data_IF_006302655991
#
_entry.id   IF_006302655991
#
_cell.length_a   1.000
_cell.length_b   1.000
_cell.length_c   1.000
_cell.angle_alpha   90.00
_cell.angle_beta   90.00
_cell.angle_gamma   90.00
#
_symmetry.space_group_name_H-M   'P 1'
#
loop_
_entity.id
_entity.type
_entity.pdbx_description
1 polymer ?
#
# COMPACT_ATOMS: atom_id res chain seq x y z
N UNK A 1 27.42 13.70 2.09
CA UNK A 1 26.67 12.07 1.77
C UNK A 1 24.56 12.46 2.31
N UNK A 2 24.58 13.08 3.15
CA UNK A 2 23.46 13.34 3.59
C UNK A 2 22.49 14.12 2.67
N UNK A 3 23.02 14.82 2.13
CA UNK A 3 22.09 15.60 0.60
C UNK A 3 22.13 14.81 -0.56
N UNK A 4 22.77 13.93 -0.91
CA UNK A 4 22.84 12.55 -1.64
C UNK A 4 21.75 11.64 -1.51
N UNK A 5 21.70 11.49 -0.14
CA UNK A 5 20.74 10.38 0.51
C UNK A 5 19.23 11.09 -0.17
N UNK A 6 19.00 12.29 0.62
CA UNK A 6 18.02 13.08 0.77
C UNK A 6 17.19 13.10 -0.95
N UNK A 7 18.02 13.76 -2.36
CA UNK A 7 18.08 13.59 -3.04
C UNK A 7 17.63 12.60 -3.69
N UNK A 8 18.25 10.91 -3.38
CA UNK A 8 17.80 9.78 -4.17
C UNK A 8 16.48 9.20 -4.05
N UNK A 9 16.49 9.28 -2.58
CA UNK A 9 14.85 9.00 -1.66
C UNK A 9 13.83 9.97 -2.98
N UNK A 10 13.71 11.20 -3.11
CA UNK A 10 13.03 12.20 -4.03
C UNK A 10 12.88 11.74 -5.09
N UNK A 11 13.65 11.27 -5.94
CA UNK A 11 14.26 10.34 -6.93
C UNK A 11 13.33 8.99 -7.49
N UNK A 12 13.37 8.33 -6.58
CA UNK A 12 12.99 7.40 -6.43
C UNK A 12 11.47 7.35 -6.28
N UNK A 13 11.19 8.07 -5.57
CA UNK A 13 9.63 8.61 -5.00
C UNK A 13 8.68 8.89 -6.60
N UNK A 14 9.37 10.05 -6.98
CA UNK A 14 8.50 10.29 -8.18
C UNK A 14 9.15 9.29 -9.55
N UNK A 15 10.15 8.57 -9.86
CA UNK A 15 10.21 7.55 -10.04
C UNK A 15 8.92 6.47 -10.34
N UNK A 16 8.62 5.81 -8.93
CA UNK A 16 7.83 5.18 -8.84
C UNK A 16 6.50 5.19 -9.20
N UNK A 17 6.33 6.78 -8.73
CA UNK A 17 4.76 7.28 -9.47
C UNK A 17 4.40 7.40 -11.06
N UNK A 18 5.56 7.29 -11.41
CA UNK A 18 6.07 7.64 -13.15
C UNK A 18 5.67 6.17 -13.18
N UNK A 19 6.15 5.33 -13.31
CA UNK A 19 6.01 4.00 -13.25
C UNK A 19 4.69 3.51 -13.20
N UNK A 20 3.73 3.98 -12.18
CA UNK A 20 2.44 3.00 -12.37
C UNK A 20 1.63 4.00 -13.22
N UNK A 21 2.19 5.09 -13.27
CA UNK A 21 1.22 6.18 -14.58
C UNK A 21 1.58 5.35 -15.77
N UNK A 22 2.46 5.15 -15.61
CA UNK A 22 2.80 4.69 -17.19
C UNK A 22 2.65 3.31 -17.60
N UNK A 23 2.87 2.09 -16.73
CA UNK A 23 1.96 1.03 -17.00
C UNK A 23 0.51 1.31 -16.98
N UNK A 24 -0.11 2.51 -16.27
CA UNK A 24 -1.71 2.94 -16.52
C UNK A 24 -2.14 3.20 -17.92
N UNK A 25 -1.22 4.09 -18.78
CA UNK A 25 -1.12 4.61 -19.72
C UNK A 25 -0.75 3.06 -21.18
N UNK A 26 0.29 2.66 -20.71
CA UNK A 26 0.14 1.11 -21.74
C UNK A 26 -0.77 0.01 -21.81
N UNK A 27 -1.41 -0.14 -20.36
CA UNK A 27 -2.37 -0.75 -20.33
C UNK A 27 -3.53 -0.32 -20.67
N UNK A 28 -4.28 0.78 -20.56
CA UNK A 28 -5.52 1.55 -20.44
C UNK A 28 -5.46 1.72 -22.07
N UNK A 29 -4.69 2.73 -22.54
CA UNK A 29 -4.75 3.53 -23.51
C UNK A 29 -3.89 2.93 -24.67
N UNK A 30 -3.33 2.12 -24.49
CA UNK A 30 -2.11 1.30 -25.56
C UNK A 30 -1.21 1.68 -26.22
N UNK A 31 -1.35 2.71 -25.07
CA UNK A 31 0.50 3.86 -25.16
C UNK A 31 1.37 3.07 -25.99
N UNK A 32 2.51 3.75 -26.58
CA UNK A 32 3.84 3.01 -26.49
C UNK A 32 4.49 3.65 -25.31
N UNK A 33 5.52 2.81 -25.09
CA UNK A 33 6.48 2.64 -23.53
C UNK A 33 7.04 4.12 -23.51
N UNK A 34 7.41 5.40 -24.82
CA UNK A 34 8.06 6.10 -24.78
C UNK A 34 7.15 7.31 -24.68
N UNK A 35 5.51 7.16 -25.14
CA UNK A 35 5.07 8.04 -24.90
C UNK A 35 4.26 7.58 -23.87
N UNK A 36 4.13 6.60 -23.47
CA UNK A 36 3.79 6.19 -22.03
C UNK A 36 4.46 7.53 -20.90
N UNK A 37 5.52 7.15 -20.68
CA UNK A 37 6.35 7.92 -19.83
C UNK A 37 6.08 9.47 -19.96
N UNK A 38 6.22 10.15 -21.16
CA UNK A 38 6.73 11.35 -21.45
C UNK A 38 4.80 11.79 -20.91
N UNK A 39 3.94 11.20 -21.39
CA UNK A 39 2.32 11.54 -20.34
C UNK A 39 2.30 11.63 -19.25
N UNK A 40 2.52 10.01 -18.68
CA UNK A 40 3.10 10.18 -17.01
C UNK A 40 4.06 11.59 -16.38
N UNK A 41 4.79 11.95 -17.24
CA UNK A 41 5.62 13.03 -16.62
C UNK A 41 4.69 14.21 -16.25
N UNK A 42 4.03 14.29 -17.77
CA UNK A 42 3.08 15.96 -18.18
C UNK A 42 1.94 15.30 -17.02
N UNK A 43 1.39 14.18 -16.80
CA UNK A 43 0.33 14.36 -15.67
C UNK A 43 0.85 14.28 -14.45
N UNK A 44 1.86 13.78 -14.02
CA UNK A 44 2.14 13.87 -12.71
C UNK A 44 2.47 15.69 -12.10
N UNK A 45 3.07 16.44 -13.29
CA UNK A 45 3.39 17.80 -12.46
C UNK A 45 2.32 18.10 -13.08
N UNK A 46 0.91 18.28 -13.47
CA UNK A 46 -0.34 18.66 -13.38
C UNK A 46 -1.06 18.59 -12.15
N UNK A 47 -0.86 17.65 -11.00
CA UNK A 47 -1.49 17.13 -10.40
C UNK A 47 -0.59 16.71 -9.10
N UNK A 48 0.57 17.34 -9.17
CA UNK A 48 1.54 16.60 -8.00
C UNK A 48 1.16 16.89 -6.52
N UNK A 49 0.18 17.59 -6.24
CA UNK A 49 -0.09 17.80 -5.02
C UNK A 49 -1.13 17.16 -4.34
N UNK A 50 -2.40 15.91 -5.10
CA UNK A 50 -2.87 15.00 -5.37
C UNK A 50 -2.66 13.75 -5.48
N UNK A 51 -1.33 13.66 -6.19
CA UNK A 51 -0.84 12.11 -5.65
C UNK A 51 -0.08 12.45 -4.52
N UNK A 52 0.34 13.14 -4.66
CA UNK A 52 1.03 13.13 -2.57
C UNK A 52 0.17 12.84 -1.64
N UNK A 53 -0.87 13.59 -1.70
CA UNK A 53 -2.67 13.17 -0.67
C UNK A 53 -2.58 11.97 -1.35
N UNK A 54 -2.98 11.56 -2.08
CA UNK A 54 -2.97 9.43 -2.52
C UNK A 54 -2.05 8.93 -1.78
N UNK A 55 -0.98 9.31 -2.06
CA UNK A 55 0.52 8.23 -1.01
C UNK A 55 0.21 8.73 0.53
N UNK A 56 -0.10 9.86 0.86
CA UNK A 56 -0.16 9.85 2.40
C UNK A 56 -1.38 8.75 2.59
N UNK A 57 -2.56 8.90 1.94
CA UNK A 57 -3.95 7.87 2.11
C UNK A 57 -3.24 6.62 2.55
N UNK A 58 -2.70 6.15 1.48
CA UNK A 58 -1.92 4.75 1.42
C UNK A 58 -1.09 4.43 2.09
N UNK A 59 -0.10 5.19 2.57
CA UNK A 59 0.71 5.29 3.71
C UNK A 59 -0.04 5.07 4.90
N UNK A 60 -0.59 5.74 5.28
CA UNK A 60 -2.24 5.25 6.43
C UNK A 60 -2.48 4.07 6.62
N UNK A 61 -3.17 4.10 5.48
CA UNK A 61 -3.99 2.72 5.40
C UNK A 61 -2.86 1.15 5.73
N UNK A 62 -1.78 1.50 5.02
CA UNK A 62 -0.75 -0.07 4.65
C UNK A 62 -0.18 0.53 6.52
N UNK A 63 0.14 1.73 7.28
CA UNK A 63 0.54 1.17 8.68
C UNK A 63 -0.97 0.52 9.29
N UNK A 64 -1.75 1.39 9.21
CA UNK A 64 -2.78 0.46 10.06
C UNK A 64 -3.18 -1.11 9.52
N UNK A 65 -2.91 -1.83 8.38
CA UNK A 65 -2.96 -3.00 7.74
C UNK A 65 -1.46 -3.83 8.35
N UNK A 66 -0.49 -3.08 8.85
CA UNK A 66 0.37 -3.43 8.84
C UNK A 66 0.13 -3.85 10.77
N UNK A 67 -0.39 -2.89 11.64
CA UNK A 67 -0.74 -3.03 12.99
C UNK A 67 -1.76 -4.16 13.40
N UNK A 68 -2.71 -4.38 12.17
CA UNK A 68 -3.48 -5.40 12.39
C UNK A 68 -2.84 -6.66 11.78
N UNK A 69 -2.04 -6.84 11.26
CA UNK A 69 -1.22 -8.02 11.04
C UNK A 69 -0.60 -8.37 12.31
N UNK A 70 0.09 -7.40 12.92
CA UNK A 70 0.98 -7.63 13.96
C UNK A 70 -0.22 -8.36 14.84
N UNK A 71 -1.38 -7.40 15.15
CA UNK A 71 -2.33 -8.21 16.40
C UNK A 71 -3.12 -9.73 16.31
N UNK A 72 -3.37 -9.74 14.48
CA UNK A 72 -3.86 -10.72 13.98
C UNK A 72 -2.72 -12.22 14.87
N UNK A 73 -1.43 -11.55 14.28
CA UNK A 73 -0.20 -12.46 14.47
C UNK A 73 0.11 -12.86 16.07
N UNK A 74 -0.33 -12.13 16.64
CA UNK A 74 -0.48 -12.29 18.52
C UNK A 74 -1.33 -12.98 18.60
N UNK A 75 -3.22 -12.98 18.08
CA UNK A 75 -4.09 -13.53 18.45
C UNK A 75 -3.77 -15.39 17.97
N UNK A 76 -3.10 -15.63 16.58
CA UNK A 76 -2.81 -16.78 16.81
C UNK A 76 -1.34 -17.10 17.11
N UNK A 77 -0.28 -16.67 17.34
CA UNK A 77 0.71 -16.64 17.91
C UNK A 77 1.34 -17.29 19.02
N UNK A 78 -0.07 -16.55 20.06
CA UNK A 78 0.07 -16.99 21.50
C UNK A 78 -0.57 -18.16 21.95
N UNK A 79 -1.98 -18.33 21.38
CA UNK A 79 -2.83 -19.55 21.95
C UNK A 79 -1.89 -20.84 21.23
N UNK A 80 -1.12 -20.93 19.88
CA UNK A 80 -0.12 -21.98 19.64
C UNK A 80 1.50 -22.11 20.26
N UNK A 81 1.59 -20.51 21.10
CA UNK A 81 2.56 -20.68 22.19
C UNK A 81 2.43 -21.78 23.39
N UNK A 82 0.66 -21.47 24.29
CA UNK A 82 0.46 -21.55 25.11
C UNK A 82 0.53 -23.29 24.96
N UNK A 83 -0.30 -23.77 23.98
CA UNK A 83 -0.22 -25.07 23.38
C UNK A 83 1.16 -26.15 23.38
N UNK A 84 2.11 -25.72 23.41
CA UNK A 84 3.41 -25.59 22.73
C UNK A 84 3.74 -26.15 24.24
N UNK A 85 3.98 -24.95 24.95
CA UNK A 85 4.50 -24.97 26.80
C UNK A 85 3.43 -25.58 27.51
N UNK A 86 2.34 -26.23 27.45
CA UNK A 86 1.55 -27.50 28.08
C UNK A 86 2.13 -28.78 27.45
N UNK A 87 2.81 -28.84 25.94
CA UNK A 87 2.90 -29.90 25.45
C UNK A 87 4.13 -30.21 26.56
N UNK A 88 5.05 -29.66 26.43
CA UNK A 88 6.28 -29.81 27.33
C UNK A 88 5.95 -29.61 28.73
N UNK A 89 4.89 -29.86 29.15
CA UNK A 89 4.46 -29.96 30.81
C UNK A 89 4.38 -31.45 31.07
N UNK A 90 3.43 -32.14 29.77
CA UNK A 90 2.78 -33.63 30.02
C UNK A 90 3.54 -34.66 29.32
N UNK A 91 4.92 -33.89 28.64
CA UNK A 91 5.83 -34.71 28.19
C UNK A 91 5.89 -35.42 27.17
N UNK A 92 3.87 -34.57 26.24
CA UNK A 92 3.78 -35.43 25.01
C UNK A 92 4.50 -34.54 23.55
N UNK A 93 5.66 -34.40 22.74
CA UNK A 93 6.24 -33.87 21.94
C UNK A 93 4.81 -34.16 20.75
N UNK A 94 4.78 -35.09 20.30
CA UNK A 94 3.77 -34.83 19.30
C UNK A 94 2.70 -33.79 18.93
N UNK A 95 2.34 -33.03 20.28
CA UNK A 95 1.12 -31.78 20.57
C UNK A 95 2.27 -30.66 19.80
N UNK A 96 3.46 -30.24 20.79
CA UNK A 96 4.18 -29.30 20.45
C UNK A 96 3.94 -29.15 18.75
N UNK A 97 4.60 -30.49 18.00
CA UNK A 97 4.49 -30.49 16.43
C UNK A 97 3.76 -29.77 16.11
N UNK A 98 1.98 -30.37 15.99
CA UNK A 98 1.30 -30.12 15.87
C UNK A 98 0.41 -28.39 16.02
N UNK A 99 1.22 -27.93 16.93
CA UNK A 99 0.70 -26.54 17.67
C UNK A 99 1.77 -25.99 16.80
N UNK A 100 3.07 -25.86 16.27
CA UNK A 100 4.05 -24.88 15.52
C UNK A 100 3.18 -24.66 14.34
N UNK A 101 3.28 -26.50 13.91
CA UNK A 101 2.69 -26.68 12.17
C UNK A 101 1.54 -25.72 12.26
N UNK A 102 0.05 -25.69 12.72
CA UNK A 102 -0.82 -25.45 12.81
C UNK A 102 -0.86 -23.96 12.60
N UNK A 103 -0.07 -23.32 14.20
CA UNK A 103 -0.10 -22.07 14.05
C UNK A 103 0.77 -21.24 13.02
N UNK A 104 1.82 -22.01 12.59
CA UNK A 104 2.80 -21.41 11.30
C UNK A 104 1.60 -21.27 10.03
N UNK A 105 1.02 -22.54 9.69
CA UNK A 105 0.17 -22.45 8.78
C UNK A 105 -0.97 -21.42 8.44
N UNK A 106 -1.59 -21.33 10.01
CA UNK A 106 -2.68 -20.02 10.26
C UNK A 106 -1.71 -18.41 10.26
N UNK A 107 -0.95 -18.64 10.49
CA UNK A 107 0.00 -17.05 10.50
C UNK A 107 0.21 -16.90 8.71
N UNK A 108 0.50 -17.93 7.95
CA UNK A 108 1.15 -17.64 6.67
C UNK A 108 -0.49 -17.89 6.01
N UNK A 109 -1.51 -18.26 6.34
CA UNK A 109 -2.54 -17.98 5.16
C UNK A 109 -3.12 -16.56 6.03
N UNK A 110 -3.01 -15.70 7.12
CA UNK A 110 -3.80 -14.77 7.73
C UNK A 110 -2.82 -13.58 6.39
N UNK A 111 -1.14 -13.53 6.78
CA UNK A 111 -0.20 -12.87 5.79
C UNK A 111 -0.87 -12.82 4.62
N UNK A 112 -0.98 -14.12 3.77
CA UNK A 112 -1.11 -13.89 2.37
C UNK A 112 -2.36 -13.07 2.28
N UNK A 113 -3.63 -13.14 2.99
CA UNK A 113 -4.65 -12.85 2.72
C UNK A 113 -4.61 -11.24 2.77
N UNK A 114 -4.14 -10.79 3.99
CA UNK A 114 -3.88 -9.56 4.41
C UNK A 114 -2.78 -8.87 2.90
N UNK A 115 -1.88 -9.40 2.70
CA UNK A 115 -0.85 -8.95 1.41
C UNK A 115 -1.48 -8.87 0.05
N UNK A 116 -2.58 -9.72 -0.13
CA UNK A 116 -3.30 -9.87 -0.83
C UNK A 116 -4.58 -9.05 -1.34
N UNK A 117 -5.26 -8.97 -0.11
CA UNK A 117 -6.07 -7.75 -0.21
C UNK A 117 -5.67 -6.18 -0.15
N UNK A 118 -4.36 -6.18 -0.08
CA UNK A 118 -3.88 -5.27 0.34
C UNK A 118 -3.09 -4.17 -1.06
N UNK A 119 -2.65 -5.68 -1.61
CA UNK A 119 -1.45 -5.49 -3.14
C UNK A 119 -3.27 -4.83 -4.04
N UNK A 120 -3.99 -5.43 -3.61
CA UNK A 120 -5.07 -5.53 -4.77
C UNK A 120 -6.10 -3.78 -4.62
N UNK A 121 -6.32 -3.29 -3.64
CA UNK A 121 -6.62 -2.04 -2.79
C UNK A 121 -5.57 -0.96 -3.45
N UNK A 122 -4.12 -0.86 -3.46
CA UNK A 122 -3.69 -0.33 -3.78
C UNK A 122 -3.08 -0.14 -5.29
N UNK A 123 -3.75 -1.27 -6.12
CA UNK A 123 -3.73 -0.99 -7.55
C UNK A 123 -4.77 -0.29 -7.89
N UNK A 124 -6.02 -0.81 -7.38
CA UNK A 124 -7.49 -0.60 -7.89
C UNK A 124 -7.02 0.70 -7.25
N UNK A 125 -6.70 1.67 -6.43
CA UNK A 125 -6.86 2.86 -5.58
C UNK A 125 -5.59 3.95 -6.48
N UNK A 126 -4.97 3.49 -7.07
CA UNK A 126 -3.92 3.89 -8.11
C UNK A 126 -4.61 3.92 -9.71
N UNK A 127 -5.06 3.01 -9.99
CA UNK A 127 -5.87 3.35 -11.35
C UNK A 127 -7.37 3.86 -11.37
N UNK A 128 -7.89 4.16 -10.28
CA UNK A 128 -8.95 5.22 -10.11
C UNK A 128 -8.46 6.40 -9.79
N UNK A 129 -7.30 6.76 -9.20
CA UNK A 129 -6.66 8.03 -8.84
C UNK A 129 -6.56 8.41 -10.75
N UNK A 130 -5.64 7.51 -11.31
CA UNK A 130 -5.19 7.80 -12.51
C UNK A 130 -6.47 7.87 -13.52
N UNK A 131 -7.58 7.47 -13.79
CA UNK A 131 -8.48 7.99 -14.15
C UNK A 131 -9.42 8.89 -13.96
N UNK A 132 -9.31 9.79 -12.79
CA UNK A 132 -9.93 10.19 -12.14
C UNK A 132 -9.05 11.71 -13.01
N UNK A 133 -7.76 11.82 -12.80
CA UNK A 133 -7.06 12.86 -13.43
C UNK A 133 -6.63 13.05 -14.93
N UNK A 134 -6.82 11.72 -15.07
CA UNK A 134 -7.00 11.57 -16.93
C UNK A 134 -8.53 12.46 -17.23
N UNK A 135 -9.57 12.10 -16.49
CA UNK A 135 -10.60 12.36 -17.00
C UNK A 135 -11.03 13.93 -16.72
N UNK A 136 -9.44 14.79 -16.37
CA UNK A 136 -9.97 15.93 -16.00
C UNK A 136 -10.84 16.42 -14.47
N UNK A 137 -11.56 15.29 -13.20
CA UNK A 137 -11.93 15.56 -12.51
C UNK A 137 -11.42 15.56 -11.15
N UNK A 138 -10.53 15.17 -11.63
CA UNK A 138 -9.16 14.76 -10.25
C UNK A 138 -9.01 16.47 -9.12
N UNK A 139 -10.00 17.18 -8.42
CA UNK A 139 -9.60 18.11 -8.08
C UNK A 139 -9.42 18.24 -6.41
N UNK A 140 -8.14 18.35 -6.02
CA UNK A 140 -7.78 17.73 -4.84
C UNK A 140 -8.76 17.78 -3.94
N UNK A 141 -9.33 17.26 -3.02
CA UNK A 141 -9.47 17.77 -1.52
C UNK A 141 -9.08 18.71 -1.17
N UNK A 142 -7.84 18.83 -0.61
CA UNK A 142 -7.31 19.80 -0.10
C UNK A 142 -8.04 21.41 -0.64
N UNK A 143 -7.91 21.60 -2.43
CA UNK A 143 -7.96 22.32 -3.08
C UNK A 143 -9.39 23.00 -2.76
N UNK A 144 -10.61 21.70 -2.52
CA UNK A 144 -11.78 22.24 -2.36
C UNK A 144 -12.27 22.86 -1.22
N UNK A 145 -11.45 22.56 -0.22
CA UNK A 145 -11.49 23.08 1.16
C UNK A 145 -11.37 24.61 1.37
N UNK A 146 -9.97 25.10 0.35
CA UNK A 146 -9.44 26.55 0.29
C UNK A 146 -10.66 27.40 -0.35
N UNK A 147 -11.16 26.82 -1.45
CA UNK A 147 -12.37 27.00 -2.53
C UNK A 147 -13.68 27.60 -1.00
N UNK A 148 -13.77 26.42 -0.52
CA UNK A 148 -15.13 26.65 0.61
C UNK A 148 -15.22 28.39 1.30
N UNK A 149 -13.75 28.08 1.85
CA UNK A 149 -13.00 29.10 2.68
C UNK A 149 -13.22 30.85 2.35
N UNK A 150 -12.74 30.89 0.92
CA UNK A 150 -12.97 31.99 -0.14
C UNK A 150 -14.27 32.31 -0.32
N UNK A 151 -15.43 31.49 -0.45
CA UNK A 151 -17.01 31.77 -0.39
C UNK A 151 -17.32 32.37 1.10
N UNK A 152 -17.04 32.09 2.05
CA UNK A 152 -17.66 31.87 3.17
C UNK A 152 -16.62 33.87 3.96
N UNK A 153 -15.59 34.67 2.81
CA UNK A 153 -15.64 35.62 3.45
C UNK A 153 -16.21 37.08 2.39
#
# INVERSE_FOLDING_TARGET
MALIFLFSILAILVCSFLLIYAAAFVILEDYTFGQAIKESWRLFIGHWLVNLEMAIIIFFINLLAGLITIVAAAIIGIPALIVFLFSLFIQFPPLATVAIALGLLLFILIVLFIASWMGAYQVAAWVLLFRRMHAGTAVSKLMRWTKFLKVCR
#
